data_IF_418366186082
#
_entry.id   IF_418366186082
#
_cell.length_a   1.000
_cell.length_b   1.000
_cell.length_c   1.000
_cell.angle_alpha   90.00
_cell.angle_beta   90.00
_cell.angle_gamma   90.00
#
_symmetry.space_group_name_H-M   'P 1'
#
loop_
_entity.id
_entity.type
_entity.pdbx_description
1 polymer ?
#
# COMPACT_ATOMS: atom_id res chain seq x y z
N UNK A 1 -6.85 3.70 -16.17
CA UNK A 1 -6.37 3.67 -14.85
C UNK A 1 -7.94 4.72 -13.98
N UNK A 2 -8.12 4.13 -12.97
CA UNK A 2 -8.96 3.74 -12.36
C UNK A 2 -8.58 5.54 -11.39
N UNK A 3 -9.08 6.57 -11.47
CA UNK A 3 -9.22 7.54 -10.54
C UNK A 3 -9.16 7.59 -8.92
N UNK A 4 -8.38 6.78 -8.89
CA UNK A 4 -8.13 6.27 -6.95
C UNK A 4 -6.03 6.99 -7.03
N UNK A 5 -5.76 6.66 -5.83
CA UNK A 5 -4.89 6.93 -5.66
C UNK A 5 -3.98 5.58 -5.40
N UNK A 6 -4.70 4.65 -5.20
CA UNK A 6 -4.12 2.97 -5.51
C UNK A 6 -2.98 2.95 -6.41
N UNK A 7 -3.54 3.80 -7.67
CA UNK A 7 -2.07 3.37 -8.67
C UNK A 7 -0.67 3.65 -8.64
N UNK A 8 -0.76 5.42 -7.87
CA UNK A 8 -0.01 5.63 -7.59
C UNK A 8 0.73 5.26 -6.17
N UNK A 9 0.09 4.83 -5.69
CA UNK A 9 0.38 4.37 -3.73
C UNK A 9 1.77 3.22 -4.43
N UNK A 10 1.11 1.88 -5.40
CA UNK A 10 1.58 0.68 -5.59
C UNK A 10 2.79 0.91 -5.96
N UNK A 11 3.10 2.47 -7.56
CA UNK A 11 4.19 2.36 -8.25
C UNK A 11 5.50 3.40 -7.33
N UNK A 12 4.88 3.70 -6.20
CA UNK A 12 5.75 4.50 -5.18
C UNK A 12 7.12 3.73 -4.78
N UNK A 13 6.82 2.01 -4.32
CA UNK A 13 8.14 1.78 -4.54
C UNK A 13 9.20 1.94 -5.20
N UNK A 14 8.47 1.44 -6.27
CA UNK A 14 9.34 0.92 -7.65
C UNK A 14 10.16 2.18 -8.32
N UNK A 15 9.16 3.94 -8.09
CA UNK A 15 9.94 5.20 -7.94
C UNK A 15 10.64 5.17 -7.37
N UNK A 16 10.82 5.23 -5.75
CA UNK A 16 11.96 5.57 -5.14
C UNK A 16 13.24 4.47 -4.45
N UNK A 17 12.81 2.72 -5.43
CA UNK A 17 13.98 1.79 -5.45
C UNK A 17 14.47 2.24 -6.63
N UNK A 18 14.19 2.76 -7.65
CA UNK A 18 15.22 3.42 -8.97
C UNK A 18 15.68 4.72 -8.56
N UNK A 19 15.84 5.22 -7.19
CA UNK A 19 16.31 6.31 -6.70
C UNK A 19 15.41 7.68 -7.60
N UNK A 20 14.42 7.48 -7.84
CA UNK A 20 13.54 8.60 -8.21
C UNK A 20 13.79 9.50 -7.25
N UNK A 21 12.77 11.11 -7.45
CA UNK A 21 11.98 11.75 -6.52
C UNK A 21 11.24 12.70 -6.76
N UNK A 22 10.08 12.57 -5.80
CA UNK A 22 8.94 13.56 -6.23
C UNK A 22 8.86 14.97 -6.83
N UNK A 23 10.32 15.14 -6.47
CA UNK A 23 10.47 16.70 -7.11
C UNK A 23 10.55 16.65 -8.14
N UNK A 24 10.82 15.58 -8.88
CA UNK A 24 11.61 15.16 -10.27
C UNK A 24 11.05 14.23 -11.14
N UNK A 25 9.98 14.10 -11.65
CA UNK A 25 8.92 13.26 -11.77
C UNK A 25 9.40 12.57 -13.24
N UNK A 26 10.04 13.26 -14.46
CA UNK A 26 10.72 12.80 -15.52
C UNK A 26 11.88 12.34 -15.73
N UNK A 27 12.67 12.58 -14.24
CA UNK A 27 14.20 12.07 -14.24
C UNK A 27 14.37 10.52 -14.60
N UNK A 28 15.15 10.57 -15.20
CA UNK A 28 15.53 9.03 -15.81
C UNK A 28 15.59 7.86 -15.38
N UNK A 29 15.62 7.62 -13.96
CA UNK A 29 15.16 7.03 -12.62
C UNK A 29 13.73 6.83 -12.75
N UNK A 30 12.88 7.92 -13.23
CA UNK A 30 11.45 7.80 -13.07
C UNK A 30 11.16 7.16 -14.06
N UNK A 31 11.61 7.58 -15.02
CA UNK A 31 11.65 6.67 -17.00
C UNK A 31 11.55 5.37 -16.90
N UNK A 32 12.81 5.29 -15.92
CA UNK A 32 13.35 3.00 -16.06
C UNK A 32 12.28 2.71 -15.14
N UNK A 33 12.00 3.07 -13.81
CA UNK A 33 11.03 2.11 -13.15
C UNK A 33 9.45 2.08 -14.11
N UNK A 34 9.34 3.34 -14.91
CA UNK A 34 7.93 3.06 -15.08
C UNK A 34 7.93 1.94 -16.50
N UNK A 35 9.20 2.30 -17.40
CA UNK A 35 9.79 0.85 -18.67
C UNK A 35 9.51 -0.54 -17.94
N UNK A 36 10.17 -0.36 -16.33
CA UNK A 36 9.70 -2.29 -15.92
C UNK A 36 8.44 -2.59 -15.99
N UNK A 37 7.65 -2.18 -14.97
CA UNK A 37 6.30 -1.91 -15.70
C UNK A 37 5.88 -2.25 -16.89
N UNK A 38 6.21 -1.77 -17.51
CA UNK A 38 5.18 -1.28 -18.97
C UNK A 38 5.97 -2.37 -20.01
N UNK A 39 7.32 -2.88 -19.46
CA UNK A 39 8.24 -4.39 -19.87
C UNK A 39 7.21 -5.89 -19.30
N UNK A 40 6.73 -5.78 -18.36
CA UNK A 40 5.91 -6.72 -17.56
C UNK A 40 4.50 -7.15 -18.10
N UNK A 41 3.87 -6.14 -18.77
CA UNK A 41 2.81 -5.78 -19.55
C UNK A 41 3.30 -6.61 -20.78
N UNK A 42 4.10 -6.26 -21.68
CA UNK A 42 4.80 -6.48 -22.97
C UNK A 42 5.28 -8.09 -23.31
N UNK A 43 5.69 -8.18 -22.24
CA UNK A 43 6.38 -9.65 -21.46
C UNK A 43 5.13 -11.06 -21.44
N UNK A 44 3.85 -10.30 -21.16
CA UNK A 44 3.05 -10.92 -20.64
C UNK A 44 3.46 -11.57 -18.71
N UNK A 45 4.25 -11.11 -18.41
CA UNK A 45 3.97 -11.39 -16.74
C UNK A 45 3.25 -10.71 -15.95
N UNK A 46 2.75 -9.48 -16.37
CA UNK A 46 1.19 -8.89 -15.65
C UNK A 46 0.38 -9.25 -17.26
N UNK A 47 -1.09 -9.15 -16.15
CA UNK A 47 -2.03 -9.05 -17.40
C UNK A 47 -2.70 -7.52 -17.55
N UNK A 48 -3.20 -7.37 -18.50
CA UNK A 48 -3.75 -5.78 -19.04
C UNK A 48 -4.68 -5.28 -17.93
N UNK A 49 -5.77 -6.31 -17.13
CA UNK A 49 -6.80 -5.86 -16.11
C UNK A 49 -5.68 -5.12 -15.20
N UNK A 50 -4.58 -5.21 -15.10
CA UNK A 50 -4.00 -4.33 -13.70
C UNK A 50 -3.92 -3.17 -13.74
N UNK A 51 -4.15 -2.24 -15.31
CA UNK A 51 -4.53 -0.85 -15.37
C UNK A 51 -5.42 -0.47 -14.87
N UNK A 52 -6.35 -1.24 -14.66
CA UNK A 52 -7.85 -0.88 -13.84
C UNK A 52 -7.73 -2.01 -13.00
N UNK A 53 -7.07 -2.40 -12.00
CA UNK A 53 -7.62 -3.18 -10.84
C UNK A 53 -7.87 -2.55 -9.51
N UNK A 54 -8.24 -2.45 -8.77
CA UNK A 54 -7.72 -2.10 -7.08
C UNK A 54 -7.37 -3.04 -6.48
N UNK A 55 -6.11 -2.43 -5.18
CA UNK A 55 -5.58 -3.77 -5.03
C UNK A 55 -6.32 -4.71 -4.33
N UNK A 56 -8.21 -4.47 -3.96
CA UNK A 56 -8.74 -5.66 -3.71
C UNK A 56 -8.49 -6.53 -4.95
N UNK A 57 -8.96 -6.08 -5.97
CA UNK A 57 -9.02 -6.86 -7.68
C UNK A 57 -8.16 -7.91 -7.80
N UNK A 58 -6.53 -7.61 -7.15
CA UNK A 58 -5.43 -7.67 -7.35
C UNK A 58 -5.34 -8.92 -6.53
N UNK A 59 -5.35 -8.74 -5.36
CA UNK A 59 -5.21 -9.72 -4.09
C UNK A 59 -6.93 -10.75 -4.94
N UNK A 60 -7.81 -10.65 -5.33
CA UNK A 60 -8.54 -11.48 -5.70
C UNK A 60 -8.13 -12.56 -6.98
N UNK A 61 -7.14 -11.84 -7.48
CA UNK A 61 -6.48 -12.30 -8.42
C UNK A 61 -5.42 -13.51 -8.33
N UNK A 62 -4.91 -12.61 -7.12
CA UNK A 62 -3.63 -13.84 -6.15
C UNK A 62 -4.47 -14.99 -5.73
N UNK A 63 -5.24 -14.83 -4.75
CA UNK A 63 -5.80 -15.61 -4.48
C UNK A 63 -6.62 -16.98 -5.35
N UNK A 64 -6.65 -16.76 -6.30
CA UNK A 64 -6.89 -18.38 -7.36
C UNK A 64 -6.00 -19.16 -7.43
N UNK A 65 -4.57 -18.53 -6.72
CA UNK A 65 -3.04 -19.29 -7.16
C UNK A 65 -2.73 -19.33 -8.42
N UNK A 66 -2.79 -18.58 -9.62
CA UNK A 66 -2.84 -18.35 -10.90
C UNK A 66 -1.81 -17.37 -11.41
N UNK A 67 -1.22 -16.55 -10.13
CA UNK A 67 -0.29 -15.41 -10.08
C UNK A 67 0.80 -16.20 -9.01
N UNK A 68 2.23 -15.66 -9.30
CA UNK A 68 2.78 -16.15 -8.75
C UNK A 68 3.42 -15.18 -7.46
N UNK A 69 2.60 -13.61 -7.87
CA UNK A 69 3.37 -12.29 -7.08
C UNK A 69 2.08 -11.60 -6.56
N UNK A 70 2.07 -10.75 -5.38
CA UNK A 70 0.87 -9.68 -5.81
C UNK A 70 1.29 -8.78 -4.81
N UNK A 71 1.38 -7.30 -5.17
CA UNK A 71 1.63 -6.57 -4.62
C UNK A 71 0.71 -5.85 -3.78
N UNK A 72 0.88 -5.90 -2.25
CA UNK A 72 -0.63 -5.67 -1.56
C UNK A 72 0.08 -5.17 -0.26
N UNK A 73 -0.73 -4.76 0.61
CA UNK A 73 -0.38 -4.27 2.02
C UNK A 73 -1.00 -5.60 2.46
N UNK A 74 -0.88 -5.19 4.61
CA UNK A 74 -0.95 -5.98 5.58
C UNK A 74 -2.10 -6.84 5.49
N UNK A 75 -3.62 -5.63 5.05
CA UNK A 75 -4.39 -6.11 5.19
C UNK A 75 -5.17 -6.89 4.45
N UNK A 76 -4.51 -7.73 3.54
CA UNK A 76 -4.51 -9.04 3.15
C UNK A 76 -4.12 -10.38 3.47
N UNK A 77 -2.87 -10.06 5.13
CA UNK A 77 -2.44 -11.47 5.44
C UNK A 77 -3.24 -12.25 5.68
N UNK A 78 -4.06 -12.16 6.55
CA UNK A 78 -5.64 -13.01 6.79
C UNK A 78 -6.13 -13.65 5.21
N UNK A 79 -6.16 -12.50 4.33
CA UNK A 79 -6.67 -13.61 3.57
C UNK A 79 -5.67 -14.29 2.95
N UNK A 80 -4.21 -14.39 3.23
CA UNK A 80 -3.29 -15.03 2.68
C UNK A 80 -3.30 -16.47 3.35
N UNK A 81 -3.43 -16.47 4.83
CA UNK A 81 -3.26 -17.54 5.58
C UNK A 81 -4.15 -18.38 5.25
N UNK A 82 -5.64 -17.45 4.25
CA UNK A 82 -6.85 -18.38 3.85
C UNK A 82 -6.55 -19.39 2.59
N UNK A 83 -5.82 -19.02 1.89
CA UNK A 83 -5.47 -19.18 0.43
C UNK A 83 -5.39 -20.64 0.32
N UNK A 84 -4.79 -21.54 1.13
CA UNK A 84 -4.96 -23.01 0.66
C UNK A 84 -3.42 -22.98 -0.02
N UNK A 85 -2.67 -22.19 0.04
CA UNK A 85 -1.30 -22.75 -0.64
C UNK A 85 -0.28 -21.88 0.37
N UNK A 86 0.80 -22.26 0.10
CA UNK A 86 1.92 -21.50 0.91
C UNK A 86 2.28 -20.59 -0.03
N UNK A 87 2.58 -19.30 1.08
CA UNK A 87 2.98 -17.81 0.76
C UNK A 87 4.00 -17.69 1.45
N UNK A 88 4.84 -16.57 1.16
CA UNK A 88 5.67 -16.00 1.44
C UNK A 88 5.60 -14.02 1.10
N UNK A 89 5.86 -13.39 2.14
CA UNK A 89 6.37 -12.13 2.35
C UNK A 89 7.91 -11.48 1.73
N UNK A 90 7.59 -10.29 1.00
CA UNK A 90 9.35 -10.40 0.59
C UNK A 90 9.03 -8.54 0.01
N UNK A 91 9.98 -7.93 0.52
CA UNK A 91 10.07 -6.36 0.23
C UNK A 91 10.36 -6.56 -1.55
N UNK A 92 9.73 -5.23 -1.78
CA UNK A 92 9.77 -4.38 -3.00
C UNK A 92 11.59 -4.38 -3.58
N UNK A 93 12.27 -5.11 -3.91
CA UNK A 93 13.64 -4.93 -4.50
C UNK A 93 13.89 -3.28 -5.05
N UNK A 94 15.08 -2.46 -4.34
CA UNK A 94 15.93 -1.56 -5.45
C UNK A 94 16.78 -1.85 -5.81
N UNK A 95 16.78 -1.06 -7.57
CA UNK A 95 17.03 -1.38 -8.37
C UNK A 95 19.08 -1.82 -8.37
N UNK A 96 19.56 -0.98 -7.04
CA UNK A 96 20.69 -1.13 -6.56
C UNK A 96 21.23 -2.34 -5.34
N UNK A 97 19.80 -3.16 -5.74
CA UNK A 97 20.14 -3.97 -4.15
C UNK A 97 19.31 -3.47 -2.98
N UNK A 98 18.73 -4.42 -1.88
CA UNK A 98 18.09 -4.18 -0.49
C UNK A 98 16.84 -3.93 -1.25
N UNK A 99 15.73 -3.44 0.19
CA UNK A 99 14.24 -3.25 -0.14
C UNK A 99 14.49 -1.52 -0.12
N UNK A 100 13.62 -1.13 -1.05
CA UNK A 100 13.13 -0.32 -1.92
C UNK A 100 12.11 0.44 -0.61
N UNK A 101 12.57 1.63 -1.05
CA UNK A 101 11.45 2.53 0.54
C UNK A 101 9.60 2.27 -0.13
N UNK A 102 9.02 1.94 1.22
CA UNK A 102 7.39 1.86 0.77
C UNK A 102 6.47 2.86 1.13
N UNK A 103 5.79 3.79 0.41
CA UNK A 103 4.87 4.72 1.09
C UNK A 103 3.85 4.55 2.28
N UNK A 104 3.83 5.05 2.89
CA UNK A 104 3.22 5.13 4.25
C UNK A 104 1.45 5.37 4.31
N UNK A 105 0.94 4.21 4.56
CA UNK A 105 -0.22 4.04 4.15
C UNK A 105 -1.18 4.70 5.87
N UNK A 106 -2.30 3.80 6.01
CA UNK A 106 -2.93 3.88 7.11
C UNK A 106 -3.50 5.24 7.64
N UNK A 107 -4.89 5.50 8.76
CA UNK A 107 -5.54 6.58 9.19
C UNK A 107 -5.02 7.60 10.01
N UNK A 108 -5.08 8.62 9.84
CA UNK A 108 -5.20 10.02 10.52
C UNK A 108 -6.24 10.07 10.82
N UNK A 109 -5.97 10.42 12.78
CA UNK A 109 -7.47 11.05 13.55
C UNK A 109 -7.15 12.48 13.62
N UNK A 110 -8.16 13.40 13.47
CA UNK A 110 -7.79 14.56 13.18
C UNK A 110 -9.11 15.30 13.72
N UNK A 111 -8.74 16.24 14.53
CA UNK A 111 -9.31 17.22 15.35
C UNK A 111 -9.82 18.48 14.55
N UNK A 112 -11.15 18.95 13.42
CA UNK A 112 -11.23 19.80 13.35
C UNK A 112 -11.14 21.14 14.15
N UNK A 113 -11.08 22.19 13.88
CA UNK A 113 -11.32 23.51 14.96
C UNK A 113 -13.02 23.51 15.04
N UNK A 114 -12.95 23.65 16.12
CA UNK A 114 -14.67 23.64 16.95
C UNK A 114 -15.08 25.06 17.45
N UNK A 115 -16.18 25.57 16.73
CA UNK A 115 -16.99 26.53 17.07
C UNK A 115 -17.40 26.62 18.86
N UNK A 116 -18.10 25.06 19.14
CA UNK A 116 -17.94 24.91 20.23
C UNK A 116 -16.88 24.51 21.16
N UNK A 117 -16.14 25.03 22.00
CA UNK A 117 -15.18 24.99 22.82
C UNK A 117 -15.78 23.95 24.05
N UNK A 118 -16.38 23.56 24.54
CA UNK A 118 -17.28 22.42 24.61
C UNK A 118 -16.62 21.27 24.42
N UNK A 119 -16.67 21.21 22.71
CA UNK A 119 -16.15 19.60 21.85
C UNK A 119 -15.03 19.31 22.44
N UNK A 120 -14.26 20.18 22.93
CA UNK A 120 -12.41 19.58 23.05
C UNK A 120 -12.28 18.68 23.86
N UNK A 121 -12.61 18.41 25.21
CA UNK A 121 -12.84 17.85 26.19
C UNK A 121 -13.28 16.55 25.76
N UNK A 122 -14.38 16.06 24.98
CA UNK A 122 -14.57 14.77 24.70
C UNK A 122 -13.81 14.43 23.89
N UNK A 123 -13.54 15.19 22.76
CA UNK A 123 -12.79 15.13 21.76
C UNK A 123 -11.74 14.45 22.03
N UNK A 124 -10.79 15.23 22.93
CA UNK A 124 -9.66 15.13 23.46
C UNK A 124 -9.37 13.63 23.79
N UNK A 125 -10.77 13.16 24.57
CA UNK A 125 -10.76 11.67 25.74
C UNK A 125 -10.67 10.85 24.43
N UNK A 126 -11.60 11.46 22.86
CA UNK A 126 -11.60 9.85 22.02
C UNK A 126 -10.32 9.98 21.60
N UNK A 127 -9.86 10.70 20.82
CA UNK A 127 -8.85 10.70 20.48
C UNK A 127 -7.52 9.65 21.53
N UNK A 128 -7.13 10.25 22.28
CA UNK A 128 -6.72 9.83 23.95
C UNK A 128 -6.40 8.65 23.83
N UNK A 129 -8.16 8.06 23.86
CA UNK A 129 -8.54 6.27 23.63
C UNK A 129 -7.87 5.86 22.74
N UNK A 130 -8.19 6.15 21.00
CA UNK A 130 -7.65 5.47 19.92
C UNK A 130 -6.54 5.55 19.83
N UNK A 131 -5.67 6.43 20.52
CA UNK A 131 -4.42 6.32 20.09
C UNK A 131 -3.37 6.43 21.03
N UNK A 132 -3.72 5.56 22.16
CA UNK A 132 -3.10 4.74 23.69
C UNK A 132 -2.20 3.75 23.38
N UNK A 133 -1.42 3.50 23.33
CA UNK A 133 -0.42 2.23 23.22
C UNK A 133 -1.26 0.83 22.90
N UNK A 134 -2.19 0.52 24.12
CA UNK A 134 -2.79 -0.69 24.37
C UNK A 134 -4.03 -0.45 23.43
N UNK A 135 -4.86 0.22 23.19
CA UNK A 135 -5.94 0.42 21.95
C UNK A 135 -5.77 0.37 20.53
N UNK A 136 -4.17 1.16 20.79
CA UNK A 136 -3.62 1.29 19.16
C UNK A 136 -3.00 0.03 18.75
N UNK A 137 -2.36 -1.13 19.88
CA UNK A 137 -2.17 -2.04 19.10
C UNK A 137 -2.89 -3.29 19.33
N UNK A 138 -4.81 -3.17 20.10
CA UNK A 138 -5.51 -3.72 19.76
C UNK A 138 -6.41 -3.43 18.05
N UNK A 139 -6.74 -1.99 18.15
CA UNK A 139 -7.13 -1.57 16.74
C UNK A 139 -6.44 -2.27 15.70
N UNK A 140 -5.07 -1.98 15.21
CA UNK A 140 -4.05 -2.50 14.33
C UNK A 140 -4.25 -4.09 14.22
N UNK A 141 -4.42 -4.97 14.69
CA UNK A 141 -5.37 -6.18 14.57
C UNK A 141 -6.08 -6.27 13.81
N UNK A 142 -7.03 -5.41 14.70
CA UNK A 142 -8.55 -5.90 13.87
C UNK A 142 -8.86 -5.37 12.53
N UNK A 143 -8.11 -4.22 12.36
CA UNK A 143 -8.02 -3.37 10.85
C UNK A 143 -7.20 -4.40 9.84
N UNK A 144 -6.51 -5.51 10.85
CA UNK A 144 -5.37 -6.23 9.94
C UNK A 144 -4.38 -5.69 9.63
N UNK A 145 -3.77 -4.54 10.16
CA UNK A 145 -2.32 -3.86 10.63
C UNK A 145 -1.42 -5.10 11.20
N UNK A 146 -0.09 -4.98 10.90
CA UNK A 146 0.97 -5.72 11.52
C UNK A 146 1.67 -5.02 12.90
#
# INVERSE_FOLDING_TARGET
AIGTEEGSFQFLPWFWGSGAKLTELDSAQAVSALTLWKDWLSDGYAPNSVLNNTQTTSWQEFSTGDYAFAENGTWQLAGAKKAGFDFGVLPIPASTGGSAAAPTGGEFVTLPVQDDSGRYAPSQKLVTCLTSGDNLYDTDPTLSYV
#
